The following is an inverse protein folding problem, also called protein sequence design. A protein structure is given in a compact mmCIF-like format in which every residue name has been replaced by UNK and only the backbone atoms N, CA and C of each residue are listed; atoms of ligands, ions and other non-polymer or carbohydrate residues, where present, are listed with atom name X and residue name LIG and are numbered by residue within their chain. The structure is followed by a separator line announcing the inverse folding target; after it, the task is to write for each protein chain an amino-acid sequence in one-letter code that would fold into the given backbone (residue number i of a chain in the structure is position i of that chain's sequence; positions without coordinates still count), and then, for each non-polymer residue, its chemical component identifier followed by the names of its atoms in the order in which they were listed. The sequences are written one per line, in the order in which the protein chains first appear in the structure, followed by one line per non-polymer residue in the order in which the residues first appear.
data_IF_599686509831
#
_entry.id   IF_599686509831
#
_cell.length_a   1.000
_cell.length_b   1.000
_cell.length_c   1.000
_cell.angle_alpha   90.00
_cell.angle_beta   90.00
_cell.angle_gamma   90.00
#
_symmetry.space_group_name_H-M   'P 1'
#
loop_
_entity.id
_entity.type
_entity.pdbx_description
1 polymer ?
#
# COMPACT_ATOMS: atom_id res chain seq x y z
N UNK A 1 -27.97 -8.96 25.91
CA UNK A 1 -28.33 -9.74 25.02
C UNK A 1 -27.72 -9.26 23.64
N UNK A 2 -26.80 -9.17 23.02
CA UNK A 2 -26.67 -9.42 21.54
C UNK A 2 -25.69 -10.22 21.55
N UNK A 3 -25.46 -11.20 21.03
CA UNK A 3 -24.13 -12.05 20.91
C UNK A 3 -23.97 -11.69 19.50
N UNK A 4 -23.26 -10.81 19.27
CA UNK A 4 -22.76 -10.22 18.02
C UNK A 4 -22.01 -10.98 17.42
N UNK A 5 -22.86 -12.30 16.95
CA UNK A 5 -22.20 -13.24 15.66
C UNK A 5 -20.45 -13.28 15.12
N UNK A 6 -19.94 -13.35 15.96
CA UNK A 6 -18.89 -13.52 15.11
C UNK A 6 -18.63 -14.52 14.10
N UNK A 7 -20.27 -14.57 13.21
CA UNK A 7 -20.13 -15.03 11.86
C UNK A 7 -20.25 -14.32 10.77
N UNK A 8 -19.40 -15.18 10.16
CA UNK A 8 -19.06 -14.34 8.51
C UNK A 8 -17.64 -13.24 9.00
N UNK A 9 -16.82 -13.82 9.42
CA UNK A 9 -15.18 -13.41 8.77
C UNK A 9 -15.20 -13.88 7.95
N UNK A 10 -14.15 -13.74 6.90
CA UNK A 10 -13.67 -14.54 5.77
C UNK A 10 -13.52 -15.86 5.90
N UNK A 11 -14.76 -17.24 5.28
CA UNK A 11 -13.62 -18.49 5.98
C UNK A 11 -12.56 -18.85 4.90
N UNK A 12 -11.68 -18.85 5.63
CA UNK A 12 -10.32 -19.39 4.67
C UNK A 12 -10.08 -20.37 5.60
N UNK A 13 -9.49 -21.39 5.56
CA UNK A 13 -8.88 -22.65 6.14
C UNK A 13 -7.62 -22.00 6.53
N UNK A 14 -7.00 -22.70 7.58
CA UNK A 14 -5.55 -22.34 8.09
C UNK A 14 -4.66 -22.55 7.16
N UNK A 15 -4.88 -24.03 6.49
CA UNK A 15 -4.16 -24.23 5.37
C UNK A 15 -4.02 -23.19 3.87
N UNK A 16 -5.07 -22.92 3.95
CA UNK A 16 -5.38 -22.06 2.71
C UNK A 16 -4.41 -20.74 2.99
N UNK A 17 -4.83 -20.53 4.56
CA UNK A 17 -3.58 -19.11 4.89
C UNK A 17 -2.96 -19.28 4.70
N UNK A 18 -2.02 -20.83 4.72
CA UNK A 18 -0.60 -20.49 5.26
C UNK A 18 -0.31 -20.71 3.91
N UNK A 19 -0.89 -21.20 2.58
CA UNK A 19 -0.38 -21.33 0.70
C UNK A 19 -0.52 -19.55 0.90
N UNK A 20 -1.45 -18.89 0.86
CA UNK A 20 -1.70 -17.79 0.36
C UNK A 20 -0.57 -16.77 0.98
N UNK A 21 -0.18 -16.99 2.37
CA UNK A 21 1.20 -16.15 2.94
C UNK A 21 2.48 -16.61 1.96
N UNK A 22 2.68 -17.68 1.90
CA UNK A 22 3.67 -18.15 0.68
C UNK A 22 3.40 -17.49 -0.63
N UNK A 23 2.68 -17.85 -0.77
CA UNK A 23 2.60 -17.27 -2.19
C UNK A 23 2.72 -15.60 -2.31
N UNK A 24 2.40 -14.69 -1.13
CA UNK A 24 2.41 -13.55 -1.16
C UNK A 24 3.80 -12.99 -0.79
N UNK A 25 4.47 -13.87 -0.21
CA UNK A 25 5.94 -13.65 0.34
C UNK A 25 6.65 -13.90 -1.33
N UNK A 26 6.36 -15.25 -1.38
CA UNK A 26 7.41 -15.36 -2.72
C UNK A 26 6.88 -14.53 -3.91
N UNK A 27 5.60 -13.86 -4.13
CA UNK A 27 5.19 -13.00 -5.08
C UNK A 27 5.64 -12.14 -4.91
N UNK A 28 6.10 -10.99 -3.59
CA UNK A 28 6.37 -10.00 -3.78
C UNK A 28 8.15 -9.45 -4.31
N UNK A 29 8.90 -10.58 -3.88
CA UNK A 29 9.85 -10.58 -4.60
C UNK A 29 9.77 -10.79 -5.92
N UNK A 30 8.95 -11.51 -6.41
CA UNK A 30 8.70 -11.85 -8.06
C UNK A 30 8.34 -10.60 -8.25
N UNK A 31 7.76 -9.73 -7.90
CA UNK A 31 7.27 -8.41 -8.08
C UNK A 31 8.24 -7.16 -8.53
N UNK A 32 9.46 -7.55 -7.57
CA UNK A 32 10.18 -6.82 -7.68
C UNK A 32 11.08 -7.11 -9.03
N UNK A 33 11.22 -8.40 -9.12
CA UNK A 33 12.12 -8.39 -10.31
C UNK A 33 11.17 -8.36 -11.78
N UNK A 34 9.70 -8.24 -11.67
CA UNK A 34 9.08 -7.68 -12.64
C UNK A 34 9.08 -6.32 -12.96
N UNK A 35 9.27 -5.03 -11.73
CA UNK A 35 9.07 -4.16 -11.60
C UNK A 35 10.48 -3.43 -12.26
N UNK A 36 11.44 -4.50 -12.29
CA UNK A 36 12.87 -3.97 -12.47
C UNK A 36 13.01 -4.64 -14.47
N UNK A 37 12.33 -5.56 -14.09
CA UNK A 37 12.20 -5.59 -16.07
C UNK A 37 11.27 -4.84 -16.92
N UNK A 38 10.30 -4.36 -16.20
CA UNK A 38 9.44 -3.27 -16.56
C UNK A 38 10.25 -1.81 -17.24
N UNK A 39 10.94 -1.77 -16.51
CA UNK A 39 11.91 -0.25 -15.86
C UNK A 39 13.21 -0.58 -16.88
N UNK A 40 13.40 -1.63 -17.15
CA UNK A 40 14.70 -2.02 -18.33
C UNK A 40 14.03 -2.24 -19.44
N UNK A 41 13.27 -2.93 -19.89
CA UNK A 41 12.38 -2.54 -21.43
C UNK A 41 12.20 -0.80 -21.41
N UNK A 42 11.67 0.05 -20.33
CA UNK A 42 11.16 1.38 -20.57
C UNK A 42 12.80 2.04 -21.06
N UNK A 43 13.73 2.11 -20.37
CA UNK A 43 15.11 2.48 -20.17
C UNK A 43 15.53 2.07 -21.49
N UNK A 44 15.38 0.98 -21.88
CA UNK A 44 16.16 0.71 -23.53
C UNK A 44 15.39 1.22 -24.69
N UNK A 45 13.84 1.44 -24.31
CA UNK A 45 12.93 2.15 -25.54
C UNK A 45 13.33 3.37 -25.64
N UNK A 46 13.56 4.34 -24.29
CA UNK A 46 14.57 5.70 -24.90
C UNK A 46 15.52 5.66 -25.56
N UNK A 47 16.47 4.49 -24.51
CA UNK A 47 17.60 4.86 -25.13
C UNK A 47 17.52 4.74 -26.92
N UNK A 48 16.93 3.67 -27.11
CA UNK A 48 16.98 3.14 -29.07
C UNK A 48 16.08 4.84 -29.95
N UNK A 49 15.27 5.37 -28.90
CA UNK A 49 14.68 6.52 -29.49
C UNK A 49 15.70 7.83 -29.72
N UNK A 50 17.05 7.56 -29.16
CA UNK A 50 17.87 8.61 -29.15
C UNK A 50 17.78 9.63 -28.23
N UNK A 51 16.77 9.85 -27.22
CA UNK A 51 17.06 10.36 -25.99
C UNK A 51 17.64 10.22 -24.99
N UNK A 52 19.06 9.64 -25.10
CA UNK A 52 19.83 9.29 -23.97
C UNK A 52 20.34 10.47 -23.53
N UNK A 53 20.30 11.54 -24.19
CA UNK A 53 20.54 13.02 -23.60
C UNK A 53 19.80 13.26 -22.40
N UNK A 54 18.53 12.87 -22.35
CA UNK A 54 18.28 13.39 -21.15
C UNK A 54 18.25 11.82 -19.92
N UNK A 55 19.32 11.21 -19.99
CA UNK A 55 19.83 10.21 -19.03
C UNK A 55 21.18 11.20 -19.04
N UNK A 56 21.69 12.15 -19.69
CA UNK A 56 23.74 12.38 -19.74
C UNK A 56 23.12 13.87 -19.18
N UNK A 57 22.00 14.57 -19.21
CA UNK A 57 22.25 15.72 -18.60
C UNK A 57 21.25 16.09 -17.36
N UNK A 58 21.03 14.94 -16.82
CA UNK A 58 19.92 15.15 -15.56
C UNK A 58 20.70 14.43 -14.40
N UNK A 59 21.71 14.28 -13.84
CA UNK A 59 22.04 13.42 -12.57
C UNK A 59 20.80 13.22 -11.74
N UNK A 60 19.67 13.30 -12.11
CA UNK A 60 18.42 12.80 -11.54
C UNK A 60 17.42 11.77 -12.42
N UNK A 61 16.73 11.17 -11.02
CA UNK A 61 16.05 9.81 -11.12
C UNK A 61 14.73 10.26 -11.81
N UNK A 62 14.53 10.29 -13.33
CA UNK A 62 13.27 10.70 -13.73
C UNK A 62 12.21 10.02 -13.91
N UNK A 63 10.62 10.96 -13.46
CA UNK A 63 9.74 10.28 -13.35
C UNK A 63 9.10 9.23 -13.97
N UNK A 64 9.21 9.13 -15.43
CA UNK A 64 9.31 7.54 -15.74
C UNK A 64 9.70 6.81 -15.51
N UNK A 65 10.94 6.66 -14.94
CA UNK A 65 11.74 5.58 -14.68
C UNK A 65 11.08 4.78 -13.55
N UNK A 66 10.64 6.11 -12.50
CA UNK A 66 9.88 5.86 -11.38
C UNK A 66 8.30 4.86 -11.14
N UNK A 67 7.93 5.28 -12.50
CA UNK A 67 6.37 4.94 -12.93
C UNK A 67 6.57 3.56 -13.39
N UNK A 68 7.27 3.25 -14.45
CA UNK A 68 7.43 1.94 -14.79
C UNK A 68 8.08 0.86 -13.90
N UNK A 69 8.80 1.37 -12.61
CA UNK A 69 8.86 0.68 -11.60
C UNK A 69 7.37 0.02 -10.77
N UNK A 70 6.70 1.38 -10.62
CA UNK A 70 5.99 1.30 -9.59
C UNK A 70 4.39 0.60 -10.62
N UNK A 71 4.94 0.41 -12.10
CA UNK A 71 3.43 -0.13 -12.63
C UNK A 71 4.30 -1.44 -12.40
N UNK A 72 5.57 -2.33 -12.81
CA UNK A 72 5.90 -3.81 -13.06
C UNK A 72 5.67 -4.28 -11.77
N UNK A 73 5.90 -3.64 -10.21
CA UNK A 73 5.80 -3.88 -9.45
C UNK A 73 3.87 -4.14 -8.69
N UNK A 74 3.49 -3.66 -9.44
CA UNK A 74 1.29 -3.90 -9.08
C UNK A 74 1.37 -3.97 -10.16
N UNK A 75 1.68 -4.77 -11.52
CA UNK A 75 1.43 -6.15 -12.06
C UNK A 75 1.47 -7.20 -11.11
N UNK A 76 2.76 -7.40 -10.54
CA UNK A 76 2.96 -8.40 -9.80
C UNK A 76 2.02 -8.77 -8.59
N UNK A 77 1.54 -7.69 -7.85
CA UNK A 77 0.82 -7.93 -7.03
C UNK A 77 -0.92 -7.79 -7.08
N UNK A 78 -1.13 -7.21 -8.21
CA UNK A 78 -2.20 -7.53 -9.22
C UNK A 78 -2.37 -8.92 -9.51
N UNK A 79 -1.05 -9.77 -10.13
CA UNK A 79 -1.36 -11.36 -10.54
C UNK A 79 -1.31 -12.10 -9.45
N UNK A 80 -0.77 -11.70 -8.43
CA UNK A 80 -0.51 -12.44 -6.72
C UNK A 80 -2.49 -12.36 -6.54
N UNK A 81 -2.83 -10.93 -6.07
CA UNK A 81 -4.01 -11.22 -6.24
C UNK A 81 -5.51 -11.78 -7.19
N UNK A 82 -5.20 -11.53 -8.27
CA UNK A 82 -5.88 -12.57 -9.32
C UNK A 82 -5.51 -14.29 -8.95
N UNK A 83 -4.10 -14.50 -8.44
CA UNK A 83 -3.66 -15.88 -7.87
C UNK A 83 -4.33 -16.27 -6.96
N UNK A 84 -4.90 -15.76 -5.92
CA UNK A 84 -5.22 -15.89 -4.51
C UNK A 84 -6.94 -16.20 -4.88
N UNK A 85 -7.84 -14.96 -5.62
CA UNK A 85 -9.15 -15.20 -6.20
C UNK A 85 -9.79 -16.35 -6.70
N UNK A 86 -8.62 -16.64 -7.57
CA UNK A 86 -9.01 -18.30 -8.35
C UNK A 86 -8.75 -19.24 -8.14
N UNK A 87 -7.58 -19.80 -7.46
CA UNK A 87 -6.82 -20.72 -6.71
C UNK A 87 -7.52 -20.98 -5.51
N UNK A 88 -7.88 -20.15 -4.60
CA UNK A 88 -8.30 -20.44 -2.91
C UNK A 88 -10.15 -19.64 -3.23
N UNK A 89 -10.34 -18.36 -4.04
CA UNK A 89 -11.79 -18.34 -3.65
C UNK A 89 -12.32 -17.90 -2.52
N UNK A 90 -11.96 -16.74 -1.60
CA UNK A 90 -11.84 -16.70 -0.61
C UNK A 90 -13.23 -15.98 -0.13
N UNK A 91 -13.95 -16.71 0.53
CA UNK A 91 -15.68 -16.36 1.16
C UNK A 91 -15.40 -14.87 1.81
N UNK A 92 -15.69 -13.50 0.96
CA UNK A 92 -15.45 -12.43 1.54
C UNK A 92 -16.69 -12.03 1.68
N UNK A 93 -16.91 -11.02 2.67
CA UNK A 93 -18.55 -10.39 2.73
C UNK A 93 -18.87 -9.66 1.65
N UNK A 94 -20.31 -10.10 2.10
CA UNK A 94 -20.94 -9.46 0.29
C UNK A 94 -20.78 -7.62 0.48
N UNK A 95 -20.11 -7.76 -1.20
CA UNK A 95 -19.98 -6.07 -1.47
C UNK A 95 -18.68 -5.77 -0.79
N UNK A 96 -17.72 -6.75 -0.49
CA UNK A 96 -16.28 -6.52 -0.09
C UNK A 96 -15.71 -5.84 -1.00
N UNK A 97 -15.61 -5.52 -1.89
CA UNK A 97 -15.59 -4.59 -2.96
C UNK A 97 -16.08 -3.88 -3.36
N UNK A 98 -17.08 -3.02 -2.96
CA UNK A 98 -18.25 -1.97 -3.15
C UNK A 98 -17.77 -0.74 -2.55
N UNK A 99 -17.47 -0.08 -4.35
CA UNK A 99 -17.13 1.24 -3.95
C UNK A 99 -18.22 2.33 -3.37
N UNK A 100 -18.30 3.16 -2.56
CA UNK A 100 -19.86 4.03 -2.54
C UNK A 100 -19.10 5.34 -2.43
N UNK A 101 -19.72 6.57 -3.16
CA UNK A 101 -19.44 7.97 -3.26
C UNK A 101 -19.09 8.35 -1.61
N UNK A 102 -19.96 8.16 -0.41
CA UNK A 102 -20.29 8.48 0.70
C UNK A 102 -18.23 7.88 1.13
N UNK A 103 -17.84 6.85 0.38
CA UNK A 103 -16.63 6.42 1.15
C UNK A 103 -15.31 7.60 0.64
N UNK A 104 -15.47 8.76 0.23
CA UNK A 104 -14.64 10.06 0.29
C UNK A 104 -14.32 10.68 1.71
N UNK A 105 -15.39 10.70 1.91
CA UNK A 105 -15.40 10.72 3.85
C UNK A 105 -13.61 10.18 4.46
N UNK A 106 -13.50 9.12 4.24
CA UNK A 106 -12.36 8.78 4.68
C UNK A 106 -11.15 9.45 3.89
N UNK A 107 -11.03 10.27 3.36
CA UNK A 107 -10.43 10.54 2.54
C UNK A 107 -9.53 12.34 4.10
N UNK A 108 -9.93 12.81 4.62
CA UNK A 108 -9.71 13.20 5.75
C UNK A 108 -9.04 12.43 7.20
N UNK A 109 -9.39 11.45 6.88
CA UNK A 109 -8.65 10.36 8.16
C UNK A 109 -7.62 9.89 7.65
N UNK A 110 -7.22 9.69 6.48
CA UNK A 110 -5.71 9.90 6.01
C UNK A 110 -4.75 10.60 6.15
N UNK A 111 -5.42 12.23 5.73
CA UNK A 111 -4.97 13.57 6.23
C UNK A 111 -4.30 13.29 7.81
N UNK A 112 -5.43 13.31 8.63
CA UNK A 112 -5.52 13.16 10.09
C UNK A 112 -3.88 12.21 10.75
N UNK A 113 -3.96 11.13 9.91
CA UNK A 113 -3.29 9.90 10.30
C UNK A 113 -1.86 10.13 10.32
N UNK A 114 -1.56 11.11 8.77
CA UNK A 114 -0.44 11.55 8.11
C UNK A 114 0.04 12.68 9.46
N UNK A 115 -1.18 13.61 9.57
CA UNK A 115 -0.52 14.49 10.56
C UNK A 115 -0.32 13.89 11.97
N UNK A 116 -0.54 12.37 12.23
CA UNK A 116 -0.43 12.18 13.52
C UNK A 116 1.01 11.29 13.57
N UNK A 117 1.41 10.92 12.62
CA UNK A 117 2.31 10.24 12.07
C UNK A 117 3.11 11.20 12.36
N UNK A 118 3.49 12.70 11.52
CA UNK A 118 4.09 13.67 11.77
C UNK A 118 4.12 14.00 13.40
N UNK A 119 3.37 14.18 14.23
CA UNK A 119 3.48 14.00 14.81
C UNK A 119 3.97 13.31 16.33
N UNK A 120 4.30 12.05 16.10
CA UNK A 120 5.03 10.83 16.77
C UNK A 120 6.03 11.32 16.41
N UNK A 121 6.88 11.24 15.00
CA UNK A 121 8.04 11.64 15.10
C UNK A 121 8.73 12.88 15.14
N UNK A 122 7.51 13.90 15.35
CA UNK A 122 8.47 15.14 15.88
C UNK A 122 9.39 15.35 17.33
N UNK A 123 8.91 14.48 18.55
CA UNK A 123 9.81 14.54 19.26
C UNK A 123 11.38 13.83 19.05
N UNK A 124 11.36 12.97 18.27
CA UNK A 124 12.81 12.98 17.81
C UNK A 124 13.30 13.61 16.33
N UNK A 125 13.14 14.58 16.35
CA UNK A 125 13.46 15.30 14.82
C UNK A 125 13.59 14.62 13.63
N UNK A 126 12.51 12.81 13.87
CA UNK A 126 12.27 12.61 12.31
C UNK A 126 11.11 13.10 11.49
N UNK A 127 11.71 13.01 10.21
CA UNK A 127 10.66 13.45 9.27
C UNK A 127 9.65 12.63 9.01
N UNK A 128 8.79 13.02 9.33
CA UNK A 128 7.38 11.61 8.40
C UNK A 128 7.51 11.14 7.08
N UNK A 129 7.98 12.06 6.44
CA UNK A 129 8.38 11.63 5.15
C UNK A 129 9.86 11.43 4.63
N UNK A 130 9.92 10.45 3.94
CA UNK A 130 11.35 9.92 4.36
C UNK A 130 12.37 10.07 3.22
N UNK A 131 13.21 10.01 2.97
CA UNK A 131 14.22 10.39 1.77
C UNK A 131 13.62 9.93 0.54
N UNK A 132 13.04 8.61 0.11
CA UNK A 132 12.70 8.41 -0.65
C UNK A 132 11.53 8.74 -1.52
N UNK A 133 10.55 9.50 -0.55
CA UNK A 133 10.05 10.33 -1.07
C UNK A 133 10.49 11.42 -1.52
N UNK A 134 11.08 11.99 -0.95
CA UNK A 134 11.56 13.37 -1.27
C UNK A 134 12.44 13.03 -2.54
N UNK A 135 12.96 12.16 -2.95
CA UNK A 135 13.83 11.48 -4.04
C UNK A 135 13.02 11.39 -5.51
N UNK A 136 11.86 10.91 -4.92
CA UNK A 136 10.97 11.06 -6.28
C UNK A 136 10.34 12.15 -6.13
N UNK A 137 9.77 13.34 -5.80
CA UNK A 137 9.21 14.36 -5.69
C UNK A 137 10.26 15.42 -6.18
N UNK A 138 11.33 15.54 -5.99
CA UNK A 138 12.58 16.60 -6.15
C UNK A 138 13.07 16.27 -8.02
N UNK A 139 12.75 17.37 -8.36
CA UNK A 139 13.13 17.81 -9.71
C UNK A 139 12.23 17.37 -10.56
N UNK A 140 11.39 16.68 -10.09
CA UNK A 140 10.39 15.87 -11.23
C UNK A 140 9.76 17.44 -11.72
N UNK A 141 9.43 17.25 -13.12
CA UNK A 141 8.46 18.70 -13.76
C UNK A 141 7.42 18.01 -13.32
N UNK A 142 6.40 19.21 -13.67
CA UNK A 142 5.18 19.30 -13.27
C UNK A 142 4.54 18.42 -13.54
N UNK A 143 4.15 18.17 -14.55
CA UNK A 143 3.68 17.00 -15.45
C UNK A 143 4.18 15.44 -14.80
N UNK A 144 5.31 15.58 -14.99
CA UNK A 144 5.79 14.07 -13.75
C UNK A 144 5.39 13.59 -12.59
N UNK A 145 5.33 15.28 -11.72
CA UNK A 145 4.99 14.97 -10.75
C UNK A 145 3.03 14.59 -10.46
N UNK A 146 2.46 14.78 -11.35
CA UNK A 146 0.78 14.89 -11.43
C UNK A 146 0.76 13.00 -11.97
N UNK A 147 1.75 13.12 -12.98
CA UNK A 147 1.72 11.32 -12.61
C UNK A 147 1.73 10.29 -11.53
N UNK A 148 3.06 10.94 -11.11
CA UNK A 148 3.63 10.36 -9.17
C UNK A 148 2.58 10.47 -8.58
N UNK A 149 1.62 11.70 -8.76
CA UNK A 149 0.51 11.53 -7.88
C UNK A 149 -0.37 11.06 -8.35
N UNK A 150 -0.63 10.58 -9.40
CA UNK A 150 -1.57 9.69 -9.52
C UNK A 150 -1.73 8.32 -9.05
N UNK A 151 -0.03 7.82 -9.38
CA UNK A 151 0.13 6.79 -9.08
C UNK A 151 0.27 6.34 -7.68
N UNK A 152 1.04 7.04 -7.18
CA UNK A 152 1.28 6.80 -5.35
C UNK A 152 -0.19 7.14 -4.67
N UNK A 153 -0.53 8.39 -4.93
CA UNK A 153 -1.76 8.70 -4.08
C UNK A 153 -3.10 8.00 -4.70
N UNK A 154 -3.19 6.88 -5.76
CA UNK A 154 -4.46 6.91 -5.93
C UNK A 154 -4.19 4.94 -6.10
N UNK A 155 -3.22 4.81 -7.37
CA UNK A 155 -2.83 3.45 -8.00
C UNK A 155 -2.24 2.28 -6.62
N UNK A 156 -1.18 2.94 -5.93
CA UNK A 156 -0.38 2.47 -4.92
C UNK A 156 -1.71 1.71 -4.05
N UNK A 157 -2.62 2.85 -3.30
CA UNK A 157 -3.51 2.48 -2.34
C UNK A 157 -4.34 1.16 -2.95
N UNK A 158 -4.78 1.97 -4.15
CA UNK A 158 -5.87 0.38 -5.22
C UNK A 158 -5.46 -0.73 -4.90
N UNK A 159 -3.92 -0.33 -5.19
CA UNK A 159 -3.62 -2.40 -5.11
C UNK A 159 -3.35 -3.04 -4.10
N UNK A 160 -2.27 -2.10 -3.26
CA UNK A 160 -2.48 -2.40 -2.14
C UNK A 160 -3.42 -2.71 -1.34
N UNK A 161 -3.84 -2.36 -0.82
CA UNK A 161 -5.44 -2.36 -0.14
C UNK A 161 -5.48 -3.88 -0.79
N UNK A 162 -5.63 -4.08 -1.97
CA UNK A 162 -6.45 -5.65 -2.50
C UNK A 162 -5.29 -6.66 -2.23
N UNK A 163 -3.78 -6.51 -2.29
CA UNK A 163 -3.24 -7.45 -1.43
C UNK A 163 -3.14 -7.50 -0.15
N UNK A 164 -2.98 -6.82 1.07
CA UNK A 164 -2.85 -6.38 2.33
C UNK A 164 -4.17 -6.74 3.00
N UNK A 165 -4.86 -6.40 2.60
CA UNK A 165 -6.84 -6.24 3.63
C UNK A 165 -7.14 -7.16 2.72
N UNK A 166 -7.25 -7.66 1.20
CA UNK A 166 -8.03 -8.44 0.86
C UNK A 166 -7.68 -9.84 0.63
N UNK A 167 -6.24 -9.92 0.82
CA UNK A 167 -5.29 -11.29 0.57
C UNK A 167 -4.55 -11.55 2.13
N UNK A 168 -3.52 -10.78 2.09
CA UNK A 168 -2.97 -11.12 3.41
C UNK A 168 -3.22 -10.89 4.96
N UNK A 169 -4.46 -9.99 5.38
CA UNK A 169 -4.96 -9.92 6.27
C UNK A 169 -6.29 -11.04 6.22
N UNK A 170 -7.28 -11.51 5.59
CA UNK A 170 -7.84 -12.40 5.97
C UNK A 170 -7.00 -14.00 5.99
N UNK A 171 -5.42 -14.07 5.18
CA UNK A 171 -4.97 -15.12 5.41
C UNK A 171 -4.27 -15.25 6.69
N UNK A 172 -3.59 -14.32 7.24
CA UNK A 172 -3.07 -13.69 8.70
C UNK A 172 -4.14 -14.09 9.82
N UNK A 173 -5.42 -13.82 9.31
CA UNK A 173 -6.50 -14.29 10.67
C UNK A 173 -7.06 -15.66 10.06
N UNK A 174 -7.18 -16.14 9.39
CA UNK A 174 -7.33 -17.52 9.31
C UNK A 174 -5.98 -18.50 9.93
N UNK A 175 -5.30 -18.34 9.72
CA UNK A 175 -4.08 -19.08 10.50
C UNK A 175 -3.94 -18.92 12.08
N UNK A 176 -4.62 -17.61 12.58
CA UNK A 176 -4.39 -17.51 14.17
C UNK A 176 -5.79 -18.17 15.04
N UNK A 177 -5.35 -18.68 16.31
CA UNK A 177 -6.49 -19.27 16.57
C UNK A 177 -7.59 -18.98 16.55
N UNK A 178 -9.05 -19.32 17.15
CA UNK A 178 -9.97 -18.58 17.70
C UNK A 178 -9.69 -17.43 18.68
N UNK A 179 -9.15 -17.84 19.73
CA UNK A 179 -9.13 -17.33 20.87
C UNK A 179 -7.90 -15.72 20.75
N UNK A 180 -6.94 -16.06 19.81
CA UNK A 180 -6.15 -14.79 19.36
C UNK A 180 -6.76 -13.99 18.34
N UNK A 181 -7.59 -14.13 17.71
CA UNK A 181 -7.98 -13.79 17.05
C UNK A 181 -9.52 -12.41 17.15
N UNK A 182 -9.82 -13.49 18.25
CA UNK A 182 -10.68 -12.66 19.53
C UNK A 182 -10.38 -11.74 20.54
N UNK A 183 -8.84 -11.39 20.15
CA UNK A 183 -8.16 -10.75 21.23
C UNK A 183 -8.36 -9.15 20.87
N UNK A 184 -8.55 -8.59 21.94
CA UNK A 184 -8.66 -6.98 21.63
C UNK A 184 -9.58 -6.86 20.52
N UNK A 185 -10.74 -7.27 20.04
CA UNK A 185 -11.71 -7.23 18.82
C UNK A 185 -10.96 -7.47 17.72
N UNK A 186 -10.33 -8.12 17.37
CA UNK A 186 -9.29 -8.47 16.76
C UNK A 186 -8.08 -7.60 15.92
N UNK A 187 -7.63 -6.85 17.01
CA UNK A 187 -6.53 -6.11 16.82
C UNK A 187 -5.09 -6.80 16.58
N UNK A 188 -4.84 -8.12 16.85
CA UNK A 188 -3.92 -8.83 16.49
C UNK A 188 -3.52 -9.11 15.18
N UNK A 189 -4.18 -9.67 14.53
CA UNK A 189 -3.98 -9.72 13.13
C UNK A 189 -3.84 -8.44 12.88
N UNK A 190 -4.82 -7.45 12.82
CA UNK A 190 -4.66 -6.03 12.20
C UNK A 190 -3.01 -5.41 12.66
N UNK A 191 -2.42 -5.40 13.54
CA UNK A 191 -1.28 -5.42 14.36
C UNK A 191 -0.09 -5.75 13.23
N UNK A 192 -0.36 -7.75 13.31
CA UNK A 192 0.50 -8.39 12.42
C UNK A 192 0.71 -7.86 10.71
N UNK A 193 -0.41 -7.81 10.19
CA UNK A 193 -0.88 -6.86 9.02
C UNK A 193 0.04 -5.76 8.79
N UNK A 194 -0.55 -4.82 10.21
CA UNK A 194 0.48 -3.61 9.87
C UNK A 194 1.68 -3.10 9.90
N UNK A 195 2.45 -4.38 10.96
CA UNK A 195 3.88 -4.78 10.54
C UNK A 195 4.47 -5.29 9.65
N UNK A 196 3.91 -6.22 8.97
CA UNK A 196 4.21 -6.42 7.60
C UNK A 196 4.13 -5.68 6.41
N UNK A 197 2.91 -4.40 6.39
CA UNK A 197 3.08 -3.00 5.37
C UNK A 197 4.05 -2.54 5.92
N UNK A 198 4.61 -2.14 6.76
CA UNK A 198 5.45 -1.22 7.16
C UNK A 198 6.66 -1.67 6.38
N UNK A 199 7.04 -2.97 7.12
CA UNK A 199 8.14 -3.43 6.43
C UNK A 199 8.13 -3.75 5.09
N UNK A 200 6.98 -3.83 4.40
CA UNK A 200 7.19 -4.11 2.79
C UNK A 200 8.18 -2.56 2.24
N UNK A 201 7.63 -2.21 2.85
CA UNK A 201 8.50 -0.21 2.32
C UNK A 201 9.83 -0.45 2.26
N UNK A 202 10.75 -1.39 2.78
CA UNK A 202 11.65 -0.94 3.06
C UNK A 202 12.37 -0.30 4.18
N UNK A 203 12.20 0.40 4.41
CA UNK A 203 12.15 2.03 5.33
C UNK A 203 12.10 1.79 6.86
N UNK A 204 13.19 1.35 7.19
CA UNK A 204 13.52 1.32 8.88
C UNK A 204 13.17 2.41 10.09
N UNK A 205 13.49 3.50 9.28
CA UNK A 205 13.11 4.89 10.07
C UNK A 205 11.44 5.09 9.90
N UNK A 206 10.72 5.03 8.90
CA UNK A 206 9.31 4.73 8.65
C UNK A 206 8.70 3.76 9.31
N UNK A 207 9.44 2.87 9.75
CA UNK A 207 8.48 1.13 9.97
C UNK A 207 7.25 1.43 10.85
N UNK A 208 7.29 2.23 12.34
CA UNK A 208 7.07 2.63 12.96
C UNK A 208 5.41 3.22 13.12
N UNK A 209 5.70 3.89 12.09
CA UNK A 209 4.80 4.89 11.62
C UNK A 209 3.53 4.17 10.74
N UNK A 210 4.45 3.75 9.29
CA UNK A 210 3.59 3.10 8.17
C UNK A 210 3.57 1.58 9.05
N UNK A 211 3.55 1.14 10.05
CA UNK A 211 2.77 -0.05 10.54
C UNK A 211 2.05 0.19 11.74
N UNK A 212 1.81 1.85 12.33
CA UNK A 212 0.49 2.12 12.45
C UNK A 212 -0.74 2.22 11.87
N UNK A 213 -0.07 3.04 10.31
CA UNK A 213 -0.92 3.40 9.56
C UNK A 213 -1.54 1.92 8.85
N UNK A 214 -0.65 0.90 8.70
CA UNK A 214 -0.91 -0.45 7.96
C UNK A 214 -2.24 -0.67 9.37
N UNK A 215 -1.75 -1.11 10.55
CA UNK A 215 -2.86 -1.53 11.02
C UNK A 215 -3.93 -0.57 11.48
N UNK A 216 -4.35 0.32 11.31
CA UNK A 216 -5.26 1.33 11.13
C UNK A 216 -5.95 1.05 10.13
N UNK A 217 -5.75 1.01 8.99
CA UNK A 217 -6.40 0.48 7.67
C UNK A 217 -7.31 -1.16 8.04
N UNK A 218 -5.90 -2.06 8.68
CA UNK A 218 -6.31 -3.36 8.68
C UNK A 218 -7.91 -3.18 9.62
N UNK A 219 -7.80 -2.22 10.45
CA UNK A 219 -8.75 -2.58 11.43
C UNK A 219 -10.18 -1.89 10.51
N UNK A 220 -9.77 -0.86 9.94
CA UNK A 220 -10.97 0.15 9.22
C UNK A 220 -11.86 -1.21 8.11
N UNK A 221 -11.10 -1.76 7.88
CA UNK A 221 -11.30 -3.24 7.15
C UNK A 221 -12.29 -4.10 7.77
N UNK A 222 -12.05 -4.67 8.75
CA UNK A 222 -12.43 -5.10 9.85
C UNK A 222 -13.58 -4.77 10.48
N UNK A 223 -14.08 -3.10 10.52
CA UNK A 223 -15.07 -2.66 11.34
C UNK A 223 -15.91 -2.43 10.20
N UNK A 224 -15.68 -1.90 8.75
CA UNK A 224 -16.49 -1.76 7.37
C UNK A 224 -16.73 -2.99 6.61
N UNK A 225 -16.25 -3.98 7.24
CA UNK A 225 -16.20 -4.91 5.82
C UNK A 225 -16.50 -5.00 4.74
N UNK A 226 -15.47 -4.24 4.18
CA UNK A 226 -15.15 -3.38 2.81
C UNK A 226 -13.49 -2.60 3.04
N UNK A 227 -13.51 -2.99 2.05
CA UNK A 227 -11.43 -2.30 0.97
C UNK A 227 -12.01 -0.53 1.16
N UNK A 228 -12.81 -0.18 0.35
CA UNK A 228 -13.18 1.02 -0.20
C UNK A 228 -13.12 2.04 0.92
N UNK A 229 -13.39 2.06 2.38
CA UNK A 229 -12.64 3.13 3.09
C UNK A 229 -11.37 3.12 3.78
N UNK A 230 -10.71 2.11 3.18
CA UNK A 230 -8.88 1.85 3.70
C UNK A 230 -8.46 2.48 2.50
N UNK A 231 -8.96 2.43 1.57
CA UNK A 231 -8.51 2.49 -0.21
C UNK A 231 -8.58 4.47 0.14
N UNK A 232 -9.97 4.85 0.37
CA UNK A 232 -9.68 5.96 0.83
C UNK A 232 -9.11 6.88 1.37
N UNK A 233 -8.75 6.00 3.00
CA UNK A 233 -8.03 6.51 4.03
C UNK A 233 -6.43 6.48 3.32
N UNK A 234 -6.23 5.60 2.54
CA UNK A 234 -4.31 5.03 2.52
C UNK A 234 -4.43 6.90 1.32
N UNK A 235 -5.05 6.77 0.20
CA UNK A 235 -4.93 7.35 -0.41
C UNK A 235 -4.76 8.76 0.02
N UNK A 236 -5.76 9.42 1.02
CA UNK A 236 -5.24 10.79 1.71
C UNK A 236 -4.36 10.87 2.66
N UNK A 237 -4.24 9.75 2.60
CA UNK A 237 -2.32 9.54 3.85
C UNK A 237 -1.38 10.06 2.60
N UNK A 238 -1.36 9.50 1.55
CA UNK A 238 -0.48 9.70 0.43
C UNK A 238 -0.04 10.83 -0.17
N UNK A 239 -1.76 10.94 -0.31
CA UNK A 239 -1.92 12.37 -1.48
C UNK A 239 -1.37 13.77 -0.75
N UNK A 240 -1.76 13.71 0.96
CA UNK A 240 -1.41 14.93 1.79
C UNK A 240 0.59 14.63 1.86
N UNK A 241 0.94 13.49 1.90
CA UNK A 241 2.08 12.95 2.38
C UNK A 241 3.07 13.56 0.78
N UNK A 242 2.42 13.45 -0.37
CA UNK A 242 3.35 13.97 -1.53
C UNK A 242 3.29 16.03 -1.70
N UNK A 243 1.84 15.92 -1.32
CA UNK A 243 1.81 17.09 -1.50
C UNK A 243 2.59 18.44 -0.50
N UNK A 244 2.51 17.91 0.73
CA UNK A 244 3.31 18.42 1.56
C UNK A 244 5.24 18.51 1.18
N UNK A 245 5.89 17.43 0.57
CA UNK A 245 7.05 16.76 -0.42
C UNK A 245 7.42 18.18 -1.53
N UNK A 246 6.22 17.53 -1.78
CA UNK A 246 6.01 19.08 -3.38
C UNK A 246 6.14 20.88 -3.29
N UNK A 247 5.31 20.79 -1.95
CA UNK A 247 5.26 22.40 -1.65
C UNK A 247 7.04 22.86 -0.96
N UNK A 248 7.27 21.46 -0.39
CA UNK A 248 8.83 21.88 0.55
C UNK A 248 9.75 21.74 -0.88
N UNK A 249 9.35 21.70 -1.65
CA UNK A 249 10.54 21.88 -3.01
C UNK A 249 10.55 22.30 -3.96
N UNK A 250 9.16 22.98 -3.88
CA UNK A 250 8.91 24.13 -5.02
C UNK A 250 9.31 25.22 -4.42
N UNK A 251 9.02 25.83 -3.46
CA UNK A 251 9.43 26.54 -2.61
C UNK A 251 11.15 27.27 -2.51
N UNK A 252 11.84 25.96 -2.80
CA UNK A 252 13.64 26.04 -2.76
C UNK A 252 13.92 26.61 -4.16
#
# INVERSE_FOLDING_TARGET
MENVQLEESPVLEARQGVTLLVACFVGFFLSQIVAFQVASVATNTIAHQGLTHFLDHHFERPWWLTASEMFGLWLGFAAIVAFAMKTVRPVLPTGFFNVRWRDLKFLPLGVLLQALVGALYYPFHIESTSDPVKQIVGHNPAYGMLVIMFFVGIGAPFIEELLFRGVILQSMTAVLSPRVRALAAGLVPALLTGVVFGAAHGELVQLAGLALVGTILAVIVQRQRRIAPAIFTHAGFNLIALSVAWASVAVQ
#
